data_IF_923820774476
#
_entry.id   IF_923820774476
#
_cell.length_a   1.000
_cell.length_b   1.000
_cell.length_c   1.000
_cell.angle_alpha   90.00
_cell.angle_beta   90.00
_cell.angle_gamma   90.00
#
_symmetry.space_group_name_H-M   'P 1'
#
loop_
_entity.id
_entity.type
_entity.pdbx_description
1 polymer ?
#
# COMPACT_ATOMS: atom_id res chain seq x y z
N UNK A 1 -33.82 39.11 -5.46
CA UNK A 1 -33.87 37.71 -6.06
C UNK A 1 -32.54 37.08 -5.03
N UNK A 2 -31.18 37.83 -5.60
CA UNK A 2 -29.73 37.29 -4.67
C UNK A 2 -29.63 36.96 -3.65
N UNK A 3 -30.67 37.74 -2.78
CA UNK A 3 -30.82 37.38 -1.45
C UNK A 3 -31.56 35.78 -0.82
N UNK A 4 -32.76 35.67 -1.53
CA UNK A 4 -33.44 35.02 -1.33
C UNK A 4 -32.81 33.72 -1.81
N UNK A 5 -31.86 33.28 -3.26
CA UNK A 5 -31.46 32.17 -3.36
C UNK A 5 -29.87 32.02 -2.45
N UNK A 6 -29.32 32.94 -1.83
CA UNK A 6 -28.53 32.50 -0.90
C UNK A 6 -28.55 32.16 0.71
N UNK A 7 -30.01 32.54 0.83
CA UNK A 7 -30.80 31.80 1.74
C UNK A 7 -31.58 30.63 1.79
N UNK A 8 -31.90 30.73 0.69
CA UNK A 8 -32.43 28.77 0.22
C UNK A 8 -31.12 28.00 0.25
N UNK A 9 -30.21 28.25 -0.29
CA UNK A 9 -29.01 27.66 0.07
C UNK A 9 -28.16 26.94 1.67
N UNK A 10 -28.56 28.28 1.94
CA UNK A 10 -28.14 28.09 3.69
C UNK A 10 -28.88 26.79 3.93
N UNK A 11 -29.98 26.90 3.66
CA UNK A 11 -31.42 25.89 4.69
C UNK A 11 -31.29 24.76 3.26
N UNK A 12 -31.07 24.29 2.67
CA UNK A 12 -30.81 23.02 2.21
C UNK A 12 -29.41 22.42 2.39
N UNK A 13 -29.17 21.51 3.82
CA UNK A 13 -27.96 20.81 3.87
C UNK A 13 -27.52 19.66 2.70
N UNK A 14 -28.53 18.93 2.06
CA UNK A 14 -28.61 18.75 0.82
C UNK A 14 -27.70 19.02 -0.56
N UNK A 15 -27.40 20.22 -0.33
CA UNK A 15 -26.71 21.05 -1.70
C UNK A 15 -25.54 20.95 -0.74
N UNK A 16 -24.90 21.06 -0.24
CA UNK A 16 -23.42 20.74 0.35
C UNK A 16 -22.88 19.23 0.57
N UNK A 17 -23.79 18.13 0.58
CA UNK A 17 -23.74 16.80 0.52
C UNK A 17 -23.01 16.66 -1.01
N UNK A 18 -22.01 17.19 -1.10
CA UNK A 18 -21.16 16.32 -2.33
C UNK A 18 -21.16 14.59 -1.66
N UNK A 19 -21.68 13.98 -1.61
CA UNK A 19 -21.94 12.55 -1.40
C UNK A 19 -21.00 11.91 -1.66
N UNK A 20 -19.61 11.68 -0.91
CA UNK A 20 -18.58 11.45 -0.76
C UNK A 20 -19.68 9.47 -1.04
N UNK A 21 -18.43 9.39 -2.54
CA UNK A 21 -19.13 7.85 -3.09
C UNK A 21 -19.23 6.66 -1.73
N UNK A 22 -20.36 5.91 -1.87
CA UNK A 22 -20.97 4.96 -0.94
C UNK A 22 -19.50 4.37 0.02
N UNK A 23 -18.69 3.80 -0.90
CA UNK A 23 -17.47 3.34 -0.56
C UNK A 23 -16.63 3.93 0.34
N UNK A 24 -16.60 5.42 0.01
CA UNK A 24 -15.77 6.06 1.01
C UNK A 24 -16.43 6.69 2.87
N UNK A 25 -17.64 6.36 2.49
CA UNK A 25 -18.50 6.64 3.96
C UNK A 25 -17.96 5.38 5.32
N UNK A 26 -17.22 4.31 4.38
CA UNK A 26 -17.26 3.36 5.25
C UNK A 26 -16.09 3.78 6.45
N UNK A 27 -16.34 2.79 7.83
CA UNK A 27 -15.53 3.43 9.00
C UNK A 27 -14.24 3.05 9.06
N UNK A 28 -14.08 2.06 8.03
CA UNK A 28 -12.68 1.09 7.89
C UNK A 28 -11.99 1.50 6.62
N UNK A 29 -12.36 2.41 6.05
CA UNK A 29 -11.80 3.30 4.47
C UNK A 29 -10.74 4.26 5.12
N UNK A 30 -10.95 4.64 6.14
CA UNK A 30 -9.67 5.73 6.96
C UNK A 30 -8.42 5.01 8.02
N UNK A 31 -8.45 4.22 8.38
CA UNK A 31 -8.28 3.16 9.29
C UNK A 31 -7.10 2.41 8.09
N UNK A 32 -8.04 1.72 7.40
CA UNK A 32 -6.54 1.24 6.19
C UNK A 32 -5.77 1.91 5.26
N UNK A 33 -6.63 3.11 4.87
CA UNK A 33 -5.33 3.94 4.09
C UNK A 33 -4.24 4.32 5.01
N UNK A 34 -4.64 5.15 6.52
CA UNK A 34 -3.69 5.32 7.13
C UNK A 34 -2.92 4.39 7.71
N UNK A 35 -3.29 3.35 7.98
CA UNK A 35 -1.96 1.97 8.19
C UNK A 35 -1.30 1.66 6.76
N UNK A 36 -1.89 1.76 5.59
CA UNK A 36 -1.24 1.31 4.50
C UNK A 36 -0.25 2.56 4.46
N UNK A 37 -0.02 3.63 4.76
CA UNK A 37 0.65 4.96 4.20
C UNK A 37 1.83 5.04 5.28
N UNK A 38 1.60 4.50 6.45
CA UNK A 38 2.53 4.01 7.33
C UNK A 38 3.36 2.98 6.92
N UNK A 39 2.90 1.74 6.88
CA UNK A 39 3.47 0.86 5.77
C UNK A 39 4.54 1.25 4.73
N UNK A 40 3.98 2.00 3.94
CA UNK A 40 4.78 2.46 2.71
C UNK A 40 5.90 3.25 3.31
N UNK A 41 5.99 4.23 4.16
CA UNK A 41 6.53 4.97 4.79
C UNK A 41 7.69 4.09 5.12
N UNK A 42 7.97 2.63 5.95
CA UNK A 42 8.30 2.16 6.38
C UNK A 42 9.31 1.08 5.63
N UNK A 43 8.35 0.27 4.16
CA UNK A 43 9.07 -0.04 3.07
C UNK A 43 9.58 0.44 2.43
N UNK A 44 9.16 1.89 2.24
CA UNK A 44 10.06 2.56 1.26
C UNK A 44 11.52 2.87 1.84
N UNK A 45 11.62 3.58 3.30
CA UNK A 45 12.89 3.66 4.15
C UNK A 45 14.02 2.29 4.08
N UNK A 46 12.81 1.25 4.24
CA UNK A 46 14.22 -0.37 3.83
C UNK A 46 14.53 -0.56 2.47
N UNK A 47 13.83 0.14 1.58
CA UNK A 47 13.88 -0.02 0.46
C UNK A 47 15.04 0.38 -0.12
N UNK A 48 15.14 2.31 -0.08
CA UNK A 48 16.08 3.58 0.15
C UNK A 48 17.79 2.56 1.32
N UNK A 49 17.01 2.22 1.86
CA UNK A 49 18.60 1.69 2.84
C UNK A 49 18.89 0.29 2.06
N UNK A 50 18.40 -0.90 1.26
CA UNK A 50 18.45 -1.75 0.62
C UNK A 50 19.50 -1.36 -0.68
N UNK A 51 19.02 -0.54 -1.25
CA UNK A 51 19.80 0.69 -2.43
C UNK A 51 21.68 0.78 -2.04
N UNK A 52 21.18 1.67 -1.10
CA UNK A 52 22.26 2.68 -0.56
C UNK A 52 23.57 1.21 -0.22
N UNK A 53 23.27 0.53 0.73
CA UNK A 53 23.41 -0.57 0.82
C UNK A 53 24.42 -1.41 -0.57
N UNK A 54 22.98 -2.06 -1.15
CA UNK A 54 24.00 -2.72 -2.46
C UNK A 54 24.91 -1.66 -3.06
N UNK A 55 25.13 -0.56 -3.28
CA UNK A 55 26.09 0.53 -3.87
C UNK A 55 27.02 0.36 -2.99
N UNK A 56 27.00 0.72 -1.67
CA UNK A 56 28.41 0.92 -0.60
C UNK A 56 28.80 -0.66 -0.67
N UNK A 57 28.35 -1.70 -0.85
CA UNK A 57 28.72 -3.46 -0.56
C UNK A 57 29.83 -3.37 -1.56
N UNK A 58 29.76 -2.93 -2.82
CA UNK A 58 31.06 -2.61 -3.81
C UNK A 58 32.28 -2.22 -3.63
N UNK A 59 32.34 -1.46 -2.84
CA UNK A 59 33.24 -0.77 -2.36
C UNK A 59 33.43 -0.71 -0.93
N UNK A 60 32.99 -0.85 0.28
CA UNK A 60 33.03 -1.25 1.60
C UNK A 60 32.81 -2.14 2.20
N UNK A 61 32.06 -3.50 1.72
CA UNK A 61 31.19 -4.12 2.72
C UNK A 61 30.12 -3.58 3.24
N UNK A 62 29.37 -4.84 3.49
CA UNK A 62 28.19 -4.06 4.34
C UNK A 62 28.34 -4.05 5.90
N UNK A 63 27.36 -2.87 6.00
CA UNK A 63 27.15 -2.35 7.12
C UNK A 63 26.47 -3.62 7.92
N UNK A 64 26.67 -4.12 9.27
CA UNK A 64 25.59 -4.70 9.71
C UNK A 64 24.60 -3.88 10.55
N UNK A 65 24.90 -2.93 10.83
CA UNK A 65 24.16 -1.80 11.92
C UNK A 65 23.06 -1.55 10.86
N UNK A 66 22.95 -0.80 9.69
CA UNK A 66 22.11 -0.72 8.74
C UNK A 66 21.62 -1.65 7.94
N UNK A 67 22.17 -2.80 7.97
CA UNK A 67 21.78 -4.01 7.75
C UNK A 67 20.36 -4.35 8.55
N UNK A 68 20.13 -4.43 10.09
CA UNK A 68 19.98 -4.62 10.70
C UNK A 68 18.82 -3.47 10.73
N UNK A 69 18.71 -2.29 10.83
CA UNK A 69 18.01 -1.43 11.03
C UNK A 69 17.08 -1.71 9.65
N UNK A 70 17.32 -1.96 8.56
CA UNK A 70 16.71 -2.20 7.12
C UNK A 70 15.46 -3.82 7.26
N UNK A 71 16.49 -4.28 8.22
CA UNK A 71 15.31 -5.70 8.48
C UNK A 71 14.08 -4.94 9.38
N UNK A 72 14.67 -4.62 10.75
CA UNK A 72 13.73 -4.05 11.89
C UNK A 72 12.43 -3.04 11.05
N UNK A 73 12.70 -2.15 10.10
CA UNK A 73 12.01 -1.79 9.27
C UNK A 73 10.69 -2.79 8.25
N UNK A 74 11.38 -3.69 7.49
CA UNK A 74 10.74 -4.39 7.25
C UNK A 74 9.40 -5.39 7.86
N UNK A 75 10.20 -5.59 9.36
CA UNK A 75 9.29 -6.23 10.12
C UNK A 75 7.77 -5.70 10.48
N UNK A 76 8.32 -3.98 10.96
CA UNK A 76 7.51 -3.05 11.33
C UNK A 76 6.16 -3.21 9.97
N UNK A 77 6.73 -2.42 8.64
CA UNK A 77 6.14 -2.36 7.67
C UNK A 77 5.30 -3.52 7.30
N UNK A 78 5.76 -4.58 7.24
CA UNK A 78 4.96 -5.99 7.08
C UNK A 78 4.12 -6.09 7.96
N UNK A 79 4.19 -5.78 9.12
CA UNK A 79 2.54 -5.83 10.43
C UNK A 79 2.00 -5.12 10.07
N UNK A 80 2.47 -3.81 10.00
CA UNK A 80 1.70 -2.78 8.96
C UNK A 80 0.40 -3.50 7.95
N UNK A 81 1.59 -3.34 6.64
CA UNK A 81 0.52 -4.05 5.63
C UNK A 81 -0.06 -4.94 5.88
N UNK A 82 0.24 -5.93 6.96
CA UNK A 82 -0.67 -7.16 6.99
C UNK A 82 -2.47 -6.68 7.88
N UNK A 83 -2.17 -5.62 8.60
CA UNK A 83 -3.26 -5.08 9.32
C UNK A 83 -3.58 -4.28 8.25
N UNK A 84 -3.38 -3.52 7.50
CA UNK A 84 -3.65 -2.77 6.54
C UNK A 84 -4.38 -3.38 5.43
N UNK A 85 -4.37 -4.64 5.28
CA UNK A 85 -4.64 -5.80 4.14
C UNK A 85 -6.47 -6.15 4.93
N UNK A 86 -6.13 -6.33 6.01
CA UNK A 86 -7.53 -6.87 7.07
C UNK A 86 -8.56 -5.88 7.55
N UNK A 87 -7.78 -4.62 7.73
CA UNK A 87 -8.87 -3.71 7.98
C UNK A 87 -9.60 -3.02 5.89
N UNK A 88 -8.68 -3.34 5.02
CA UNK A 88 -9.09 -3.60 3.45
C UNK A 88 -10.30 -4.39 3.13
N UNK A 89 -10.22 -5.42 3.83
CA UNK A 89 -10.99 -6.52 3.41
C UNK A 89 -12.61 -6.65 4.30
N UNK A 90 -12.31 -5.57 5.35
CA UNK A 90 -13.67 -5.32 6.45
C UNK A 90 -14.25 -4.02 5.60
N UNK A 91 -13.62 -3.66 5.11
CA UNK A 91 -13.98 -2.16 3.77
C UNK A 91 -14.60 -2.18 2.79
N UNK A 92 -13.74 -3.63 1.86
CA UNK A 92 -14.43 -3.93 0.42
C UNK A 92 -15.93 -4.92 1.03
N UNK A 93 -15.58 -5.55 2.28
CA UNK A 93 -17.18 -6.14 2.81
C UNK A 93 -18.34 -5.58 2.94
N UNK A 94 -17.77 -4.25 3.30
CA UNK A 94 -18.71 -3.17 3.87
C UNK A 94 -19.27 -2.42 2.50
N UNK A 95 -18.58 -2.02 1.98
CA UNK A 95 -18.91 -1.39 0.61
C UNK A 95 -19.19 -2.39 -0.69
N UNK A 96 -18.97 -3.76 -0.74
CA UNK A 96 -19.08 -3.86 -2.01
C UNK A 96 -19.89 -5.54 -1.57
N UNK A 97 -19.80 -6.27 -0.40
CA UNK A 97 -20.72 -7.13 0.10
C UNK A 97 -19.42 -8.53 -0.15
N UNK A 98 -18.41 -8.22 -0.33
CA UNK A 98 -17.45 -9.57 0.05
C UNK A 98 -16.14 -8.91 0.22
N UNK A 99 -15.02 -9.37 1.19
CA UNK A 99 -13.84 -9.46 1.93
C UNK A 99 -12.87 -9.21 0.77
N UNK A 100 -12.97 -9.90 -0.23
CA UNK A 100 -11.51 -10.57 -1.08
C UNK A 100 -12.78 -10.83 -2.57
N UNK A 101 -12.24 -10.24 -3.65
CA UNK A 101 -12.80 -10.15 -5.06
C UNK A 101 -11.61 -11.33 -5.69
N UNK A 102 -10.25 -11.01 -5.77
CA UNK A 102 -9.61 -11.32 -6.23
C UNK A 102 -8.90 -10.11 -7.51
N UNK A 103 -9.63 -9.02 -7.59
CA UNK A 103 -9.71 -7.77 -7.76
C UNK A 103 -8.10 -7.56 -7.80
N UNK A 104 -7.61 -7.03 -9.16
CA UNK A 104 -5.99 -6.16 -9.81
C UNK A 104 -5.44 -5.97 -8.39
N UNK A 105 -6.02 -5.24 -7.81
CA UNK A 105 -5.00 -4.51 -6.59
C UNK A 105 -5.39 -5.24 -5.82
N UNK A 106 -5.75 -5.71 -5.19
CA UNK A 106 -5.93 -7.28 -4.42
C UNK A 106 -4.95 -8.25 -4.47
N UNK A 107 -5.06 -8.69 -5.85
CA UNK A 107 -3.90 -9.37 -6.42
C UNK A 107 -3.00 -8.60 -6.35
N UNK A 108 -2.22 -7.96 -6.75
CA UNK A 108 -0.94 -7.36 -6.56
C UNK A 108 -0.67 -6.85 -4.97
N UNK A 109 -1.73 -6.30 -4.33
CA UNK A 109 -1.17 -6.91 -2.61
C UNK A 109 -1.09 -7.84 -2.34
N UNK A 110 -1.67 -9.17 -2.39
CA UNK A 110 -1.18 -10.21 -2.01
C UNK A 110 0.40 -10.81 -2.61
N UNK A 111 0.66 -10.44 -3.62
CA UNK A 111 2.07 -10.32 -4.74
C UNK A 111 3.22 -9.93 -3.67
N UNK A 112 2.39 -8.49 -2.94
CA UNK A 112 3.59 -7.35 -2.83
C UNK A 112 3.60 -8.22 -1.22
N UNK A 113 3.27 -9.14 -0.97
CA UNK A 113 2.64 -9.23 0.92
C UNK A 113 3.90 -10.80 1.00
N UNK A 114 3.72 -11.46 -0.58
CA UNK A 114 4.71 -12.83 -0.32
C UNK A 114 6.16 -12.34 -0.97
N UNK A 115 6.31 -11.05 -1.59
CA UNK A 115 7.42 -10.79 -1.93
C UNK A 115 8.08 -10.65 -0.39
N UNK A 116 7.40 -9.93 0.46
CA UNK A 116 8.45 -9.49 1.57
C UNK A 116 8.50 -10.33 2.43
N UNK A 117 7.09 -11.50 2.35
CA UNK A 117 7.58 -12.75 3.58
C UNK A 117 8.36 -13.44 3.00
N UNK A 118 8.77 -13.89 1.71
CA UNK A 118 10.06 -14.44 1.15
C UNK A 118 11.43 -13.30 1.67
N UNK A 119 11.10 -12.26 1.59
CA UNK A 119 12.33 -11.94 1.89
C UNK A 119 13.17 -12.19 3.77
N UNK A 120 11.55 -11.61 4.23
CA UNK A 120 12.11 -12.27 5.97
C UNK A 120 12.19 -13.56 6.06
N UNK A 121 11.78 -14.67 5.35
CA UNK A 121 12.06 -15.79 5.67
C UNK A 121 14.05 -16.36 4.55
N UNK A 122 14.43 -15.41 3.52
CA UNK A 122 15.54 -15.74 2.97
C UNK A 122 16.29 -14.91 4.06
N UNK A 123 16.22 -13.91 5.07
CA UNK A 123 16.92 -13.39 5.68
C UNK A 123 17.18 -14.59 6.74
N UNK A 124 16.18 -14.67 7.45
CA UNK A 124 15.98 -15.68 8.70
C UNK A 124 16.86 -17.16 8.28
N UNK A 125 17.17 -17.79 6.92
CA UNK A 125 17.84 -18.58 6.89
C UNK A 125 19.17 -18.68 6.51
N UNK A 126 19.50 -17.29 5.55
CA UNK A 126 20.84 -17.27 4.77
C UNK A 126 20.93 -15.68 5.54
N UNK A 127 21.44 -15.56 6.66
CA UNK A 127 21.98 -14.32 7.36
C UNK A 127 23.10 -13.58 6.41
N UNK A 128 24.08 -14.28 5.61
CA UNK A 128 25.49 -14.22 4.70
C UNK A 128 25.45 -13.47 3.55
N UNK A 129 23.87 -14.04 2.66
CA UNK A 129 23.69 -13.96 1.36
C UNK A 129 23.10 -12.26 1.30
N UNK A 130 23.61 -11.39 1.62
CA UNK A 130 23.19 -10.27 2.07
C UNK A 130 22.31 -9.51 0.34
N UNK A 131 23.56 -9.53 -0.47
CA UNK A 131 22.98 -8.89 -1.93
C UNK A 131 21.93 -9.65 -2.42
N UNK A 132 21.64 -11.20 -2.28
CA UNK A 132 20.33 -11.70 -2.45
C UNK A 132 18.99 -11.32 -1.85
N UNK A 133 18.93 -10.74 -0.69
CA UNK A 133 18.05 -10.39 0.29
C UNK A 133 17.75 -8.90 -0.14
N UNK A 134 18.49 -8.09 -0.59
CA UNK A 134 18.75 -6.81 -0.74
C UNK A 134 17.66 -6.38 -2.03
N UNK A 135 18.24 -7.68 -3.45
CA UNK A 135 17.37 -7.69 -4.07
C UNK A 135 16.31 -7.93 -4.40
N UNK A 136 15.54 -8.73 -3.24
CA UNK A 136 14.55 -9.28 -2.84
C UNK A 136 13.55 -8.51 -2.80
N UNK A 137 14.25 -7.54 -1.77
CA UNK A 137 13.51 -6.32 -0.93
C UNK A 137 13.83 -5.21 -1.32
N UNK A 138 14.65 -4.90 -2.98
CA UNK A 138 13.79 -3.90 -3.78
C UNK A 138 13.01 -4.85 -5.06
N UNK A 139 12.93 -5.68 -4.77
CA UNK A 139 11.86 -6.72 -5.91
C UNK A 139 10.58 -6.22 -5.22
N UNK A 140 10.38 -6.65 -4.36
CA UNK A 140 9.31 -6.82 -3.23
C UNK A 140 8.53 -4.87 -2.90
N UNK A 141 9.74 -4.12 -2.93
CA UNK A 141 9.05 -2.87 -3.29
C UNK A 141 8.69 -2.25 -4.40
N UNK A 142 9.26 -2.44 -5.56
CA UNK A 142 8.59 -2.50 -6.71
C UNK A 142 6.95 -3.48 -7.56
N UNK A 143 7.09 -4.66 -6.90
CA UNK A 143 5.55 -5.00 -6.65
C UNK A 143 4.68 -4.01 -6.09
N UNK A 144 5.32 -3.53 -4.89
CA UNK A 144 4.25 -2.51 -4.32
C UNK A 144 4.29 -1.02 -4.89
N UNK A 145 5.14 -0.61 -5.61
CA UNK A 145 4.74 0.72 -6.53
C UNK A 145 3.99 0.18 -7.70
N UNK A 146 4.04 -1.25 -8.14
CA UNK A 146 2.83 -1.62 -9.45
C UNK A 146 1.58 -1.85 -8.28
N UNK A 147 1.81 -2.53 -7.35
CA UNK A 147 0.38 -2.54 -6.63
C UNK A 147 -0.57 -0.80 -6.26
N UNK A 148 0.17 -0.18 -6.01
CA UNK A 148 -0.36 1.79 -5.91
C UNK A 148 -0.61 2.13 -6.79
N UNK A 149 0.35 2.24 -8.04
CA UNK A 149 0.14 2.89 -8.92
C UNK A 149 0.30 2.35 -10.32
N UNK A 150 1.11 1.11 -10.53
CA UNK A 150 1.06 0.83 -11.61
C UNK A 150 -0.59 -0.19 -11.88
N UNK A 151 -0.73 -0.40 -11.51
CA UNK A 151 -2.65 -0.91 -11.30
C UNK A 151 -3.23 -0.32 -12.59
N UNK A 152 -2.97 1.40 -12.34
CA UNK A 152 -3.85 1.93 -13.32
C UNK A 152 -3.58 2.22 -14.24
N UNK A 153 -2.36 1.42 -14.77
CA UNK A 153 -2.53 1.62 -15.99
C UNK A 153 -2.28 0.50 -16.85
N UNK A 154 -2.06 -0.75 -16.06
CA UNK A 154 -2.61 -1.86 -16.99
C UNK A 154 -3.57 -2.49 -17.34
N UNK A 155 -3.85 -3.05 -19.03
CA UNK A 155 -4.85 -3.54 -19.25
C UNK A 155 -5.98 -3.76 -18.52
N UNK A 156 -5.18 -4.65 -17.80
CA UNK A 156 -6.34 -6.08 -17.15
C UNK A 156 -6.94 -5.42 -16.37
N UNK A 157 -6.84 -3.77 -15.60
CA UNK A 157 -7.43 -3.04 -15.04
C UNK A 157 -8.59 -2.38 -15.09
N UNK A 158 -8.32 -2.00 -16.30
CA UNK A 158 -9.40 -1.26 -17.02
C UNK A 158 -10.96 -2.06 -17.21
N UNK A 159 -11.61 -1.08 -16.25
CA UNK A 159 -13.08 -1.87 -16.05
C UNK A 159 -13.19 -2.79 -15.17
N UNK A 160 -12.10 -3.62 -14.63
CA UNK A 160 -12.50 -5.15 -13.65
C UNK A 160 -12.07 -4.57 -12.02
N UNK A 161 -11.83 -3.39 -12.39
CA UNK A 161 -11.02 -2.80 -11.21
C UNK A 161 -11.71 -1.85 -10.02
N UNK A 162 -12.74 -2.07 -8.77
CA UNK A 162 -12.73 -1.58 -8.44
C UNK A 162 -12.88 -0.72 -7.38
N UNK A 163 -11.51 -0.64 -7.23
CA UNK A 163 -10.28 0.36 -6.18
C UNK A 163 -9.92 1.20 -7.66
N UNK A 164 -10.48 1.29 -8.79
CA UNK A 164 -9.33 2.49 -10.03
C UNK A 164 -11.21 3.12 -10.13
N UNK A 165 -10.95 4.46 -9.71
CA UNK A 165 -11.70 5.54 -9.90
C UNK A 165 -11.38 6.01 -11.13
N UNK A 166 -11.88 6.54 -12.59
CA UNK A 166 -11.60 6.85 -13.99
C UNK A 166 -12.37 8.02 -13.13
N UNK A 167 -11.87 9.15 -13.17
CA UNK A 167 -11.65 10.95 -13.20
C UNK A 167 -11.79 11.09 -14.46
N UNK A 168 -13.35 10.81 -15.45
CA UNK A 168 -13.40 11.43 -16.29
C UNK A 168 -13.87 13.00 -16.22
#
# INVERSE_FOLDING_TARGET
SSRVLFRSNLFKPEIHNKTLMPALQSPWFAPHVIVYMFSYAMLGAAALIAIYLLIRARKKGIDEGMMSLCDNLVYVGMAFLTIGMLFGALWAKEAWGHYWNWDPKETWAAATWLGYLIYIHYRLRHHLRYSAALGLLVFSFLLLQVCWIGVNYLPSARGYSVHTYNME
#
